data_IF_029537018120
#
_entry.id   IF_029537018120
#
_cell.length_a   1.000
_cell.length_b   1.000
_cell.length_c   1.000
_cell.angle_alpha   90.00
_cell.angle_beta   90.00
_cell.angle_gamma   90.00
#
_symmetry.space_group_name_H-M   'P 1'
#
loop_
_entity.id
_entity.type
_entity.pdbx_description
1 polymer ?
#
# COMPACT_ATOMS: atom_id res chain seq x y z
N UNK A 1 27.11 6.51 8.86
CA UNK A 1 26.60 6.12 10.45
C UNK A 1 27.70 5.95 11.70
N UNK A 2 28.88 5.40 10.99
CA UNK A 2 30.21 5.20 11.40
C UNK A 2 30.82 7.04 11.98
N UNK A 3 30.48 7.65 10.40
CA UNK A 3 31.37 8.98 10.63
C UNK A 3 30.19 10.17 12.08
N UNK A 4 29.07 9.99 11.68
CA UNK A 4 28.26 10.67 12.23
C UNK A 4 28.02 10.23 13.90
N UNK A 5 27.90 8.86 14.17
CA UNK A 5 28.48 8.60 15.37
C UNK A 5 29.73 9.01 16.29
N UNK A 6 31.08 9.33 15.00
CA UNK A 6 32.46 10.21 15.50
C UNK A 6 32.02 11.42 15.50
N UNK A 7 31.01 11.96 15.12
CA UNK A 7 30.73 13.63 15.11
C UNK A 7 30.05 14.21 16.43
N UNK A 8 28.47 12.79 16.60
CA UNK A 8 28.05 13.21 17.52
C UNK A 8 28.26 13.01 19.23
N UNK A 9 29.24 11.98 19.59
CA UNK A 9 29.92 11.31 20.66
C UNK A 9 29.12 9.90 20.67
N UNK A 10 29.59 8.60 20.60
CA UNK A 10 29.51 7.10 20.64
C UNK A 10 28.02 7.10 21.59
N UNK A 11 27.75 7.63 22.41
CA UNK A 11 26.28 7.63 22.83
C UNK A 11 25.13 8.59 22.71
N UNK A 12 25.57 9.47 21.64
CA UNK A 12 24.56 10.31 21.30
C UNK A 12 23.82 11.04 20.18
N UNK A 13 23.22 9.91 19.21
CA UNK A 13 22.79 10.09 18.58
C UNK A 13 21.31 10.70 19.19
N UNK A 14 20.83 11.42 19.38
CA UNK A 14 19.06 11.66 19.77
C UNK A 14 18.58 11.91 19.06
N UNK A 15 18.57 11.59 17.55
CA UNK A 15 17.92 11.65 16.88
C UNK A 15 17.43 10.40 15.69
N UNK A 16 16.37 9.13 15.80
CA UNK A 16 16.65 8.04 14.63
C UNK A 16 16.98 8.55 13.64
N UNK A 17 18.40 7.65 13.09
CA UNK A 17 18.12 8.04 11.64
C UNK A 17 17.53 7.08 10.57
N UNK A 18 17.62 7.27 9.48
CA UNK A 18 16.51 6.57 8.25
C UNK A 18 17.85 6.40 7.43
N UNK A 19 17.46 4.68 6.83
CA UNK A 19 18.46 4.21 6.44
C UNK A 19 17.59 4.41 4.56
N UNK A 20 18.19 4.79 3.84
CA UNK A 20 17.13 4.81 2.18
C UNK A 20 17.88 3.76 1.45
N UNK A 21 16.74 3.41 0.87
CA UNK A 21 16.76 1.93 -0.26
C UNK A 21 16.36 3.02 -1.58
N UNK A 22 17.68 2.67 -2.17
CA UNK A 22 17.95 3.27 -3.70
C UNK A 22 17.74 2.11 -4.31
N UNK A 23 17.95 2.68 -6.35
CA UNK A 23 18.15 1.59 -7.02
C UNK A 23 17.53 1.61 -8.19
N UNK A 24 17.00 2.80 -8.56
CA UNK A 24 15.90 3.04 -9.43
C UNK A 24 14.67 2.38 -9.84
N UNK A 25 14.72 1.71 -11.16
CA UNK A 25 13.56 0.43 -11.27
C UNK A 25 14.22 -0.75 -11.63
N UNK A 26 15.28 -0.96 -10.74
CA UNK A 26 16.04 -2.36 -10.82
C UNK A 26 15.85 -2.97 -9.61
N UNK A 27 15.65 -3.99 -9.78
CA UNK A 27 15.14 -4.96 -8.75
C UNK A 27 16.48 -5.21 -8.12
N UNK A 28 17.28 -5.89 -8.18
CA UNK A 28 18.64 -6.38 -8.09
C UNK A 28 19.20 -4.88 -7.41
N UNK A 29 19.92 -3.83 -7.95
CA UNK A 29 20.09 -2.96 -7.23
C UNK A 29 19.31 -2.07 -6.17
N UNK A 30 17.92 -2.51 -5.91
CA UNK A 30 17.01 -2.52 -4.60
C UNK A 30 17.21 -3.58 -3.41
N UNK A 31 17.80 -4.76 -3.70
CA UNK A 31 18.01 -5.79 -2.98
C UNK A 31 19.42 -5.87 -2.82
N UNK A 32 20.66 -4.96 -3.04
CA UNK A 32 21.80 -4.99 -2.89
C UNK A 32 21.23 -3.87 -1.57
N UNK A 33 20.53 -2.59 -2.03
CA UNK A 33 20.65 -1.40 -1.01
C UNK A 33 19.83 -1.84 0.14
N UNK A 34 19.15 -2.50 0.02
CA UNK A 34 18.49 -3.09 1.07
C UNK A 34 19.16 -4.03 1.91
N UNK A 35 19.91 -4.70 1.68
CA UNK A 35 21.20 -5.53 1.79
C UNK A 35 21.89 -4.84 3.01
N UNK A 36 22.50 -3.85 2.08
CA UNK A 36 23.54 -2.48 2.57
C UNK A 36 22.94 -2.20 3.79
N UNK A 37 21.55 -1.59 3.38
CA UNK A 37 21.48 -0.80 5.16
C UNK A 37 20.45 -1.76 5.90
N UNK A 38 19.91 -2.95 5.40
CA UNK A 38 19.29 -3.89 6.65
C UNK A 38 20.96 -4.16 7.52
N UNK A 39 21.66 -4.33 7.51
CA UNK A 39 23.08 -4.17 7.67
C UNK A 39 23.57 -3.41 8.83
N UNK A 40 22.42 -2.32 8.56
CA UNK A 40 22.72 -0.98 9.87
C UNK A 40 21.30 -0.80 10.56
N UNK A 41 21.56 -0.32 11.89
CA UNK A 41 20.93 -0.09 12.77
C UNK A 41 20.08 1.28 12.52
N UNK A 42 19.20 1.31 11.56
CA UNK A 42 18.09 2.65 11.14
C UNK A 42 17.04 2.48 11.48
N UNK A 43 16.71 3.23 11.67
CA UNK A 43 14.83 3.26 12.66
C UNK A 43 13.70 3.00 11.17
N UNK A 44 13.80 3.64 10.40
CA UNK A 44 13.33 3.14 9.12
C UNK A 44 13.99 3.07 8.19
N UNK A 45 12.89 2.33 7.11
CA UNK A 45 13.93 2.12 5.38
C UNK A 45 12.98 2.94 4.31
N UNK A 46 13.38 4.43 3.82
CA UNK A 46 12.62 4.58 2.82
C UNK A 46 12.75 4.07 1.95
N UNK A 47 11.87 4.28 0.70
CA UNK A 47 12.14 3.62 -0.82
C UNK A 47 11.79 5.26 -1.21
N UNK A 48 13.04 5.29 -1.76
CA UNK A 48 13.56 6.61 -2.46
C UNK A 48 13.04 6.63 -3.78
N UNK A 49 13.30 7.54 -4.98
CA UNK A 49 13.22 7.86 -6.23
C UNK A 49 12.16 6.96 -6.80
N UNK A 50 11.46 6.80 -6.08
CA UNK A 50 9.59 6.35 -6.46
C UNK A 50 8.56 7.39 -7.10
N UNK A 51 8.63 8.74 -6.80
CA UNK A 51 7.93 9.62 -7.38
C UNK A 51 7.62 9.61 -8.72
N UNK A 52 8.35 9.54 -9.88
CA UNK A 52 8.41 9.54 -10.95
C UNK A 52 7.63 8.74 -11.59
N UNK A 53 7.59 7.63 -11.08
CA UNK A 53 6.98 6.16 -11.23
C UNK A 53 5.03 6.46 -11.01
N UNK A 54 5.01 7.19 -9.77
CA UNK A 54 3.66 7.46 -9.50
C UNK A 54 3.39 8.51 -10.90
N UNK A 55 3.88 9.19 -11.04
CA UNK A 55 3.20 10.32 -11.92
C UNK A 55 3.29 9.91 -13.01
N UNK A 56 3.99 8.79 -13.71
CA UNK A 56 3.73 8.48 -14.46
C UNK A 56 2.57 6.96 -15.01
N UNK A 57 1.82 6.48 -13.19
CA UNK A 57 1.61 5.04 -13.61
C UNK A 57 2.41 4.04 -13.54
N UNK A 58 3.66 3.90 -13.18
CA UNK A 58 3.91 2.68 -13.30
C UNK A 58 4.17 1.74 -12.33
N UNK A 59 3.04 1.63 -11.76
CA UNK A 59 2.58 0.56 -11.20
C UNK A 59 3.10 -0.48 -10.64
N UNK A 60 3.33 -1.53 -11.84
CA UNK A 60 3.68 -2.49 -11.93
C UNK A 60 5.07 -2.67 -11.55
N UNK A 61 6.04 -1.23 -11.83
CA UNK A 61 7.62 -1.09 -11.19
C UNK A 61 7.51 -0.70 -9.89
N UNK A 62 6.60 -0.16 -9.55
CA UNK A 62 6.43 -0.10 -8.06
C UNK A 62 6.46 -0.74 -7.20
N UNK A 63 5.40 -2.11 -7.23
CA UNK A 63 5.09 -3.14 -7.15
C UNK A 63 6.33 -4.30 -6.91
N UNK A 64 7.33 -4.18 -7.89
CA UNK A 64 8.75 -5.10 -8.37
C UNK A 64 9.46 -4.35 -7.49
N UNK A 65 9.68 -3.41 -7.40
CA UNK A 65 10.51 -2.35 -6.37
C UNK A 65 10.18 -2.75 -4.88
N UNK A 66 8.45 -2.65 -4.28
CA UNK A 66 8.64 -3.03 -2.77
C UNK A 66 8.54 -4.44 -3.14
N UNK A 67 8.61 -5.51 -3.75
CA UNK A 67 8.59 -7.14 -3.51
C UNK A 67 10.14 -7.22 -3.47
N UNK A 68 11.27 -6.84 -4.31
CA UNK A 68 12.33 -7.20 -4.03
C UNK A 68 12.99 -6.28 -2.59
N UNK A 69 12.68 -5.30 -1.86
CA UNK A 69 12.83 -4.72 -0.61
C UNK A 69 12.40 -5.83 0.59
N UNK A 70 11.47 -5.79 0.81
CA UNK A 70 10.55 -6.09 1.25
C UNK A 70 10.94 -7.59 1.88
N UNK A 71 11.44 -8.71 1.61
CA UNK A 71 11.36 -9.83 1.83
C UNK A 71 12.88 -9.28 2.57
N UNK A 72 14.09 -8.94 2.08
CA UNK A 72 15.35 -8.48 2.47
C UNK A 72 15.29 -8.10 4.13
N UNK A 73 14.33 -6.76 4.63
CA UNK A 73 14.17 -6.11 5.43
C UNK A 73 13.65 -7.05 6.41
N UNK A 74 12.96 -8.08 6.41
CA UNK A 74 11.99 -8.61 6.87
C UNK A 74 10.99 -7.68 7.84
N UNK A 75 10.20 -8.43 8.62
CA UNK A 75 8.79 -7.65 9.27
C UNK A 75 8.78 -6.48 10.23
N UNK A 76 9.82 -7.00 10.70
CA UNK A 76 10.62 -5.74 12.30
C UNK A 76 11.32 -4.93 11.87
N UNK A 77 11.05 -4.22 10.77
CA UNK A 77 11.73 -3.23 9.98
C UNK A 77 10.83 -2.06 9.35
N UNK A 78 10.61 -0.94 9.66
CA UNK A 78 9.38 -0.23 9.10
C UNK A 78 9.96 0.31 7.57
N UNK A 79 9.17 0.25 6.77
CA UNK A 79 9.12 0.66 5.35
C UNK A 79 8.27 2.05 5.00
N UNK A 80 9.00 3.03 4.78
CA UNK A 80 8.52 4.26 4.17
C UNK A 80 8.17 4.57 2.49
N UNK A 81 7.40 4.51 2.20
CA UNK A 81 6.49 4.97 0.96
C UNK A 81 6.97 6.33 0.29
N UNK A 82 8.74 6.48 0.12
CA UNK A 82 8.44 8.05 0.33
C UNK A 82 8.05 8.93 -0.92
N UNK A 83 7.51 9.64 -1.03
CA UNK A 83 6.34 10.71 -1.60
C UNK A 83 5.36 10.24 -1.70
N UNK A 84 5.23 9.08 -1.83
CA UNK A 84 3.90 8.84 -2.24
C UNK A 84 2.40 8.81 -1.06
N UNK A 85 1.66 10.13 -2.39
CA UNK A 85 0.68 10.37 -1.59
C UNK A 85 -0.85 10.67 -2.48
N UNK A 86 -0.83 9.66 -2.84
CA UNK A 86 -2.30 8.97 -3.73
C UNK A 86 -2.86 7.92 -2.89
N UNK A 87 -4.16 8.41 -2.37
CA UNK A 87 -4.76 7.66 -1.59
C UNK A 87 -5.14 5.95 -2.36
N UNK A 88 -5.55 6.26 -3.61
CA UNK A 88 -5.31 4.85 -4.49
C UNK A 88 -4.64 3.87 -4.17
N UNK A 89 -3.18 3.89 -4.03
CA UNK A 89 -1.83 3.47 -4.12
C UNK A 89 -2.00 2.71 -2.39
N UNK A 90 -2.20 3.33 -1.60
CA UNK A 90 -2.31 3.43 -0.17
C UNK A 90 -2.54 1.79 0.39
N UNK A 91 -3.79 1.54 -0.07
CA UNK A 91 -4.00 0.07 -0.09
C UNK A 91 -2.75 -1.16 -0.40
N UNK A 92 -3.01 -1.13 -1.53
CA UNK A 92 -2.02 -2.36 -2.34
C UNK A 92 -0.57 -2.23 -1.65
N UNK A 93 0.06 -0.54 -1.64
CA UNK A 93 1.35 -0.72 -0.35
C UNK A 93 1.41 -1.16 0.95
N UNK A 94 0.30 -0.69 1.48
CA UNK A 94 0.38 -1.69 3.00
C UNK A 94 0.09 -3.28 2.69
N UNK A 95 -0.78 -3.25 1.83
CA UNK A 95 -0.45 -5.17 2.00
C UNK A 95 0.95 -5.64 1.19
N UNK A 96 1.41 -5.09 0.58
CA UNK A 96 2.93 -5.25 0.51
C UNK A 96 3.78 -5.34 1.32
N UNK A 97 3.29 -4.43 2.51
CA UNK A 97 4.42 -4.51 3.81
C UNK A 97 4.70 -2.74 3.94
N UNK A 98 4.43 -1.79 2.90
CA UNK A 98 4.72 -0.70 3.49
C UNK A 98 3.93 -0.27 5.12
N UNK A 99 4.68 0.74 5.31
CA UNK A 99 4.18 1.18 6.98
C UNK A 99 4.21 2.41 7.08
N UNK A 100 4.06 3.24 5.83
CA UNK A 100 4.71 4.83 6.73
C UNK A 100 4.23 5.25 5.04
N UNK A 101 3.42 6.80 5.01
CA UNK A 101 3.71 7.62 3.46
C UNK A 101 3.70 8.92 3.63
N UNK A 102 4.48 9.57 2.72
CA UNK A 102 4.75 11.12 3.10
C UNK A 102 3.96 11.95 1.71
N UNK A 103 3.33 12.75 1.63
CA UNK A 103 3.37 13.54 0.53
C UNK A 103 3.17 15.07 0.25
N UNK A 104 3.77 16.10 -0.43
CA UNK A 104 2.91 16.94 -0.73
C UNK A 104 1.53 17.05 -1.87
N UNK A 105 1.52 15.94 -2.06
CA UNK A 105 0.55 15.95 -2.94
C UNK A 105 -1.07 16.12 -2.53
N UNK A 106 -1.03 16.37 -1.48
CA UNK A 106 -2.87 17.03 -1.29
C UNK A 106 -2.84 18.26 -1.75
N UNK A 107 -1.35 19.28 -1.72
CA UNK A 107 -1.24 20.62 -1.50
C UNK A 107 -1.33 21.14 -2.96
N UNK A 108 -0.10 19.75 -3.89
CA UNK A 108 0.10 20.35 -5.32
C UNK A 108 -1.20 19.48 -6.19
N UNK A 109 -2.51 19.08 -5.53
CA UNK A 109 -3.26 18.75 -6.38
C UNK A 109 -4.78 19.73 -6.02
N UNK A 110 -4.51 20.41 -4.92
CA UNK A 110 -4.85 21.41 -4.65
C UNK A 110 -5.04 22.63 -5.66
N UNK A 111 -3.76 23.28 -5.34
CA UNK A 111 -3.03 23.98 -6.25
C UNK A 111 -3.84 23.87 -7.97
N UNK A 112 -3.35 22.36 -8.35
CA UNK A 112 -4.31 22.11 -9.61
C UNK A 112 -5.72 22.03 -9.83
N UNK A 113 -6.19 22.40 -9.01
CA UNK A 113 -7.46 22.17 -8.65
C UNK A 113 -8.39 21.11 -8.75
N UNK A 114 -7.97 19.98 -8.36
CA UNK A 114 -7.82 18.35 -8.18
C UNK A 114 -8.45 17.98 -6.69
N UNK A 115 -9.58 17.28 -6.54
CA UNK A 115 -9.42 16.57 -5.46
C UNK A 115 -8.76 14.88 -5.57
N UNK A 116 -8.01 14.29 -4.49
CA UNK A 116 -7.49 12.99 -4.30
C UNK A 116 -8.70 12.42 -3.52
N UNK A 117 -8.85 11.29 -4.05
CA UNK A 117 -9.98 10.11 -3.33
C UNK A 117 -9.48 8.28 -3.55
N UNK A 118 -9.59 7.68 -2.97
CA UNK A 118 -9.06 6.34 -3.00
C UNK A 118 -9.38 5.40 -4.25
N UNK A 119 -10.23 6.02 -5.22
CA UNK A 119 -10.92 5.61 -6.39
C UNK A 119 -10.44 6.54 -7.54
N UNK A 120 -9.37 7.61 -7.09
CA UNK A 120 -8.76 8.20 -8.56
C UNK A 120 -8.74 10.21 -8.04
N UNK A 121 -8.94 10.50 -8.88
CA UNK A 121 -8.49 12.28 -8.85
C UNK A 121 -10.16 12.52 -9.17
N UNK A 122 -10.80 13.35 -8.99
CA UNK A 122 -11.65 14.23 -9.81
C UNK A 122 -11.60 15.75 -9.71
N UNK A 123 -11.40 16.16 -10.87
CA UNK A 123 -11.13 17.65 -11.50
C UNK A 123 -12.35 18.55 -10.65
N UNK A 124 -12.61 19.85 -9.82
CA UNK A 124 -13.16 20.35 -9.30
C UNK A 124 -14.19 21.16 -10.39
N UNK A 125 -13.63 21.13 -11.57
CA UNK A 125 -14.30 22.01 -13.11
C UNK A 125 -15.06 20.94 -13.30
N UNK A 126 -15.05 19.57 -13.14
CA UNK A 126 -15.87 18.48 -13.99
C UNK A 126 -16.75 17.91 -13.09
N UNK A 127 -16.75 18.90 -12.04
CA UNK A 127 -17.79 18.08 -11.04
C UNK A 127 -18.68 19.36 -10.42
N UNK A 128 -20.32 19.05 -10.20
CA UNK A 128 -21.00 19.60 -9.82
C UNK A 128 -21.67 19.57 -8.30
N UNK A 129 -21.44 18.38 -8.13
CA UNK A 129 -21.60 17.78 -6.51
C UNK A 129 -20.73 17.19 -6.06
N UNK A 130 -20.40 16.86 -4.85
CA UNK A 130 -19.37 15.99 -4.03
C UNK A 130 -19.70 14.80 -4.57
N UNK A 131 -18.39 14.07 -4.76
CA UNK A 131 -18.55 12.42 -4.96
C UNK A 131 -19.40 11.65 -3.71
N UNK A 132 -19.14 12.22 -2.52
CA UNK A 132 -19.62 11.64 -1.45
C UNK A 132 -20.35 12.75 -0.81
N UNK A 133 -20.67 12.44 0.75
CA UNK A 133 -20.84 13.88 1.58
C UNK A 133 -19.34 14.18 2.66
N UNK A 134 -19.29 15.04 2.68
CA UNK A 134 -17.48 15.68 2.90
C UNK A 134 -17.98 16.52 3.96
N UNK A 135 -17.81 16.10 5.58
CA UNK A 135 -18.49 16.94 6.67
C UNK A 135 -17.91 18.54 6.22
N UNK A 136 -16.48 18.67 6.10
CA UNK A 136 -15.73 19.88 5.66
C UNK A 136 -15.61 20.65 4.81
N UNK A 137 -16.64 20.10 3.95
CA UNK A 137 -17.47 21.03 2.68
C UNK A 137 -19.09 21.07 2.99
N UNK A 138 -19.34 20.74 3.99
CA UNK A 138 -20.89 20.43 3.97
C UNK A 138 -21.67 21.58 3.98
N UNK A 139 -21.06 22.65 3.98
CA UNK A 139 -21.42 24.36 3.45
C UNK A 139 -21.40 25.02 2.40
N UNK A 140 -20.23 24.36 1.15
CA UNK A 140 -20.32 24.51 0.36
C UNK A 140 -20.27 23.70 -0.83
N UNK A 141 -20.55 23.88 -1.97
CA UNK A 141 -20.59 23.10 -3.32
C UNK A 141 -19.53 22.86 -4.06
N UNK A 142 -18.82 21.93 -5.09
CA UNK A 142 -17.65 22.57 -5.93
C UNK A 142 -18.43 23.67 -6.85
N UNK A 143 -19.15 23.67 -7.38
CA UNK A 143 -19.97 25.05 -8.66
C UNK A 143 -19.76 26.14 -7.38
N UNK A 144 -19.55 26.81 -6.20
CA UNK A 144 -19.81 27.90 -4.95
C UNK A 144 -18.20 27.99 -4.88
N UNK A 145 -17.38 27.01 -4.71
CA UNK A 145 -15.88 26.64 -4.92
C UNK A 145 -15.26 26.94 -5.99
N UNK A 146 -15.67 26.84 -7.08
CA UNK A 146 -15.15 27.70 -8.35
C UNK A 146 -14.71 28.55 -8.30
N UNK A 147 -16.11 29.38 -7.75
CA UNK A 147 -16.04 31.12 -8.13
C UNK A 147 -15.77 31.75 -6.48
N UNK A 148 -14.75 30.58 -6.00
CA UNK A 148 -14.26 31.14 -4.61
C UNK A 148 -12.75 31.67 -5.21
N UNK A 149 -12.15 32.89 -3.96
CA UNK A 149 -10.91 33.09 -4.35
C UNK A 149 -9.83 32.12 -4.57
N UNK A 150 -9.42 31.92 -5.29
CA UNK A 150 -7.98 30.95 -5.57
C UNK A 150 -7.12 30.96 -4.49
N UNK A 151 -6.82 31.38 -2.92
CA UNK A 151 -6.90 31.50 -1.78
C UNK A 151 -7.43 30.57 -1.29
N UNK A 152 -8.86 30.34 -0.81
CA UNK A 152 -9.76 29.98 -0.61
C UNK A 152 -10.06 28.09 -0.78
N UNK A 153 -10.21 28.55 -2.86
CA UNK A 153 -10.32 27.27 -3.28
C UNK A 153 -8.61 26.11 -3.04
N UNK A 154 -8.05 26.92 -2.48
CA UNK A 154 -6.42 25.84 -2.77
C UNK A 154 -6.82 25.67 -1.42
N UNK A 155 -6.87 26.31 -0.56
CA UNK A 155 -6.92 25.95 1.33
C UNK A 155 -8.33 24.85 1.34
N UNK A 156 -9.36 24.83 1.01
CA UNK A 156 -10.11 23.85 0.85
C UNK A 156 -9.61 23.22 0.54
N UNK A 157 -9.87 22.65 -0.83
CA UNK A 157 -9.02 21.48 -1.75
C UNK A 157 -8.12 20.61 -1.07
N UNK A 158 -6.70 21.43 -0.45
CA UNK A 158 -5.61 20.65 0.26
C UNK A 158 -6.27 19.84 1.66
N UNK A 159 -7.12 20.94 2.50
CA UNK A 159 -7.72 20.26 3.55
C UNK A 159 -8.96 18.87 3.13
N UNK A 160 -9.44 18.98 2.38
CA UNK A 160 -10.36 17.54 1.76
C UNK A 160 -9.25 16.61 1.10
N UNK A 161 -8.27 17.01 0.04
CA UNK A 161 -6.99 15.81 -0.20
C UNK A 161 -6.76 15.16 1.00
N UNK A 162 -6.50 16.51 2.32
CA UNK A 162 -5.28 15.79 3.74
C UNK A 162 -6.67 14.74 4.26
N UNK A 163 -7.89 14.89 4.31
CA UNK A 163 -9.13 14.34 5.39
C UNK A 163 -8.85 13.01 4.32
N UNK A 164 -9.17 13.04 3.31
CA UNK A 164 -9.31 11.53 2.02
C UNK A 164 -8.18 10.89 2.12
N UNK A 165 -6.83 11.43 2.64
CA UNK A 165 -5.95 10.60 2.83
C UNK A 165 -5.81 9.89 3.98
N UNK A 166 -5.84 10.73 5.32
CA UNK A 166 -6.18 10.20 6.67
C UNK A 166 -7.16 9.26 6.97
N UNK A 167 -8.31 9.09 5.63
CA UNK A 167 -9.64 8.04 6.28
C UNK A 167 -9.32 7.28 5.38
N UNK A 168 -8.09 7.33 4.43
CA UNK A 168 -7.71 5.90 3.56
C UNK A 168 -6.88 5.48 4.64
N UNK A 169 -6.07 5.90 5.47
CA UNK A 169 -5.33 5.02 6.43
C UNK A 169 -6.24 4.65 7.15
N UNK A 170 -7.24 5.13 7.83
CA UNK A 170 -8.06 4.35 8.71
C UNK A 170 -8.43 3.47 8.16
N UNK A 171 -9.27 3.57 7.16
CA UNK A 171 -9.94 2.52 6.15
C UNK A 171 -9.05 1.09 6.45
N UNK A 172 -7.51 1.28 5.81
CA UNK A 172 -6.97 0.33 5.86
C UNK A 172 -6.51 -0.44 7.39
N UNK A 173 -6.16 0.26 8.07
CA UNK A 173 -5.68 -0.10 9.38
C UNK A 173 -7.15 -0.67 10.28
N UNK A 174 -7.95 0.03 9.82
CA UNK A 174 -9.53 -1.33 10.04
C UNK A 174 -9.28 -2.46 9.56
N UNK A 175 -9.27 -2.75 7.89
CA UNK A 175 -8.99 -3.46 7.21
C UNK A 175 -8.11 -4.76 8.06
N UNK A 176 -7.00 -4.22 7.85
CA UNK A 176 -5.94 -4.63 8.77
C UNK A 176 -6.34 -5.79 10.27
N UNK A 177 -7.02 -4.42 10.91
CA UNK A 177 -7.66 -5.45 12.49
C UNK A 177 -8.64 -6.33 12.16
N UNK A 178 -9.68 -6.10 10.89
CA UNK A 178 -10.73 -7.25 10.80
C UNK A 178 -10.40 -8.30 9.71
N UNK A 179 -8.80 -8.29 9.30
CA UNK A 179 -8.69 -9.26 7.94
C UNK A 179 -9.49 -8.97 6.65
N UNK A 180 -10.05 -7.78 6.19
CA UNK A 180 -10.09 -7.68 5.33
C UNK A 180 -9.42 -7.14 4.36
N UNK A 181 -7.88 -6.76 4.50
CA UNK A 181 -7.27 -5.72 3.95
C UNK A 181 -7.31 -6.43 2.02
N UNK A 182 -7.44 -7.74 1.94
CA UNK A 182 -6.94 -8.04 0.80
C UNK A 182 -8.67 -7.27 0.13
N UNK A 183 -9.72 -8.12 0.38
CA UNK A 183 -10.70 -7.45 -0.25
C UNK A 183 -11.51 -5.57 -0.41
N UNK A 184 -10.35 -5.01 0.42
CA UNK A 184 -10.01 -3.69 0.42
C UNK A 184 -8.80 -3.61 -0.96
N UNK A 185 -8.00 -3.97 -0.86
CA UNK A 185 -6.91 -3.79 -2.14
C UNK A 185 -7.61 -4.33 -3.65
N UNK A 186 -8.38 -5.10 -3.01
CA UNK A 186 -8.87 -5.78 -5.01
C UNK A 186 -10.18 -4.39 -5.11
N UNK A 187 -10.76 -4.02 -4.39
CA UNK A 187 -11.62 -3.09 -4.59
C UNK A 187 -10.91 -2.01 -4.64
N UNK A 188 -9.74 -1.27 -4.39
CA UNK A 188 -9.35 -0.46 -4.61
C UNK A 188 -8.43 -0.29 -6.06
N UNK A 189 -7.94 -1.28 -6.26
CA UNK A 189 -7.15 -1.83 -8.08
C UNK A 189 -8.02 -2.11 -9.17
N UNK A 190 -9.42 -2.04 -8.50
CA UNK A 190 -10.05 -2.30 -10.02
C UNK A 190 -10.64 -0.53 -10.45
N UNK A 191 -10.05 0.22 -9.31
CA UNK A 191 -10.97 1.63 -9.65
C UNK A 191 -9.71 2.38 -10.87
N UNK A 192 -8.60 1.87 -11.25
CA UNK A 192 -7.84 2.54 -12.42
C UNK A 192 -6.77 1.02 -13.13
N UNK A 193 -6.76 1.21 -14.17
CA UNK A 193 -6.37 -0.07 -14.99
C UNK A 193 -5.02 -0.01 -14.98
N UNK A 194 -4.32 0.93 -14.55
CA UNK A 194 -2.49 0.42 -14.30
C UNK A 194 -2.50 0.14 -12.83
N UNK A 195 -3.31 0.23 -11.81
CA UNK A 195 -3.57 -0.27 -10.97
C UNK A 195 -4.01 -1.61 -10.84
N UNK A 196 -5.14 -2.41 -11.19
CA UNK A 196 -5.69 -3.30 -11.72
C UNK A 196 -4.03 -4.51 -12.22
N UNK A 197 -3.62 -3.81 -12.92
CA UNK A 197 -1.89 -4.54 -13.80
C UNK A 197 -1.36 -4.39 -12.64
N UNK A 198 -1.01 -3.97 -11.80
CA UNK A 198 -0.04 -3.92 -10.54
C UNK A 198 -0.71 -5.20 -9.78
N UNK A 199 -1.88 -5.08 -9.63
CA UNK A 199 -2.40 -6.46 -8.54
C UNK A 199 -1.89 -7.62 -9.69
N UNK A 200 -2.19 -7.56 -10.76
CA UNK A 200 -2.15 -9.09 -11.15
C UNK A 200 -0.56 -8.92 -11.31
N UNK A 201 0.24 -8.66 -11.34
CA UNK A 201 1.46 -8.99 -11.04
C UNK A 201 1.98 -9.19 -9.50
N UNK A 202 1.62 -9.04 -8.38
CA UNK A 202 0.88 -9.32 -7.41
C UNK A 202 0.84 -10.83 -7.26
N UNK A 203 -0.64 -11.36 -7.78
CA UNK A 203 -0.84 -12.37 -7.91
C UNK A 203 -0.15 -12.94 -8.65
N UNK A 204 0.35 -12.56 -9.47
CA UNK A 204 1.56 -14.19 -10.80
C UNK A 204 2.72 -14.00 -9.75
N UNK A 205 3.34 -12.88 -8.68
CA UNK A 205 4.70 -13.45 -7.25
C UNK A 205 3.83 -14.89 -6.73
N UNK A 206 2.48 -14.42 -6.43
CA UNK A 206 1.89 -15.75 -5.29
C UNK A 206 1.70 -16.78 -6.03
N UNK A 207 1.84 -17.05 -7.33
CA UNK A 207 1.53 -17.90 -8.13
C UNK A 207 2.84 -18.99 -8.36
N UNK A 208 4.00 -18.18 -8.71
CA UNK A 208 5.00 -18.66 -8.97
C UNK A 208 5.59 -19.05 -7.85
N UNK A 209 4.96 -19.70 -6.74
CA UNK A 209 5.64 -20.17 -5.48
C UNK A 209 6.95 -19.87 -4.97
N UNK A 210 7.02 -18.69 -4.87
CA UNK A 210 7.85 -17.64 -4.28
C UNK A 210 8.12 -17.38 -2.69
N UNK A 211 8.16 -18.83 -1.81
CA UNK A 211 7.74 -19.20 -0.43
C UNK A 211 8.85 -17.79 -0.22
N UNK A 212 10.34 -17.03 -0.18
CA UNK A 212 11.26 -16.30 0.00
C UNK A 212 10.91 -15.18 -0.38
N UNK A 213 9.86 -14.71 -1.11
CA UNK A 213 9.86 -13.56 -1.53
C UNK A 213 8.51 -13.09 -0.87
N UNK A 214 8.09 -11.79 -1.83
CA UNK A 214 6.94 -11.13 -1.00
C UNK A 214 5.72 -12.49 -1.05
N UNK A 215 5.59 -12.90 -1.86
CA UNK A 215 4.26 -13.88 -2.24
C UNK A 215 4.35 -14.57 -0.62
N UNK A 216 5.45 -15.67 0.00
CA UNK A 216 5.27 -15.96 0.94
C UNK A 216 4.66 -14.98 2.07
N UNK A 217 5.52 -14.01 2.44
CA UNK A 217 5.04 -13.00 3.31
C UNK A 217 3.88 -12.40 3.50
N UNK A 218 3.06 -12.57 1.99
CA UNK A 218 1.79 -12.32 1.70
C UNK A 218 0.71 -13.44 2.52
N UNK A 219 0.94 -14.44 2.19
CA UNK A 219 0.43 -15.32 2.52
C UNK A 219 0.69 -15.41 4.38
N UNK A 220 1.73 -15.84 4.56
CA UNK A 220 2.06 -15.67 6.18
C UNK A 220 1.59 -14.93 6.89
N UNK A 221 1.43 -13.29 6.33
CA UNK A 221 0.40 -12.22 7.21
C UNK A 221 -0.70 -12.37 7.00
N UNK A 222 -1.37 -13.31 5.97
CA UNK A 222 -3.13 -13.64 5.78
C UNK A 222 -3.30 -14.53 6.75
N UNK A 223 -5.09 -13.99 7.36
CA UNK A 223 -5.50 -14.45 7.91
C UNK A 223 -6.40 -15.94 7.53
N UNK A 224 -6.02 -17.24 7.81
CA UNK A 224 -6.55 -18.37 6.93
C UNK A 224 -7.91 -18.60 7.57
N UNK A 225 -8.40 -17.99 8.48
CA UNK A 225 -9.15 -18.21 8.88
C UNK A 225 -10.47 -16.98 9.39
N UNK A 226 -11.52 -16.82 8.61
CA UNK A 226 -12.49 -15.35 9.38
C UNK A 226 -13.71 -16.01 9.31
N UNK A 227 -13.96 -14.72 10.69
CA UNK A 227 -15.75 -15.39 10.90
C UNK A 227 -16.74 -14.46 10.15
N UNK A 228 -16.51 -13.41 9.31
CA UNK A 228 -16.79 -12.81 8.23
C UNK A 228 -16.02 -12.21 6.80
N UNK A 229 -16.93 -13.14 5.89
CA UNK A 229 -16.16 -12.96 4.97
C UNK A 229 -16.81 -11.80 4.26
N UNK A 230 -16.34 -10.57 3.78
CA UNK A 230 -17.02 -9.49 2.41
C UNK A 230 -16.00 -10.41 1.54
N UNK A 231 -17.13 -11.09 0.57
CA UNK A 231 -16.14 -11.67 -0.99
C UNK A 231 -16.48 -10.95 -2.14
N UNK A 232 -15.26 -10.47 -2.64
CA UNK A 232 -15.26 -9.76 -3.83
C UNK A 232 -15.10 -11.09 -5.05
N UNK A 233 -16.13 -11.34 -5.47
CA UNK A 233 -15.70 -12.72 -6.31
C UNK A 233 -15.22 -12.57 -7.76
N UNK A 234 -14.50 -12.38 -8.10
CA UNK A 234 -14.31 -12.52 -9.40
C UNK A 234 -13.80 -14.26 -10.27
N UNK A 235 -14.27 -14.84 -9.93
CA UNK A 235 -13.98 -16.11 -10.45
C UNK A 235 -13.15 -17.29 -10.40
N UNK A 236 -11.75 -16.17 -9.86
CA UNK A 236 -10.36 -16.76 -9.81
C UNK A 236 -9.40 -15.77 -8.50
N UNK A 237 -10.49 -16.72 -7.48
CA UNK A 237 -9.76 -16.44 -6.32
C UNK A 237 -8.47 -17.64 -5.66
N UNK A 238 -8.22 -18.13 -6.97
CA UNK A 238 -6.91 -19.10 -6.28
C UNK A 238 -5.61 -18.46 -5.98
N UNK A 239 -5.86 -17.08 -5.96
CA UNK A 239 -4.60 -16.32 -6.13
C UNK A 239 -5.02 -15.53 -4.63
N UNK A 240 -5.56 -15.91 -3.81
CA UNK A 240 -6.10 -14.46 -2.29
C UNK A 240 -5.10 -15.72 -1.48
N UNK A 241 -4.08 -14.65 -0.72
CA UNK A 241 -3.44 -14.51 0.08
C UNK A 241 -3.98 -15.71 1.60
N UNK A 242 -5.10 -15.54 1.66
CA UNK A 242 -6.08 -16.08 3.16
C UNK A 242 -6.92 -17.67 2.67
N UNK A 243 -6.63 -17.82 0.96
CA UNK A 243 -7.27 -18.86 0.87
C UNK A 243 -6.44 -19.91 0.23
N UNK A 244 -4.87 -19.55 0.05
CA UNK A 244 -3.76 -19.91 0.25
C UNK A 244 -3.10 -20.76 1.09
N UNK A 245 -3.25 -19.75 2.33
CA UNK A 245 -3.16 -20.03 4.09
C UNK A 245 -3.76 -20.98 4.24
N UNK A 246 -5.53 -20.54 4.14
CA UNK A 246 -6.14 -21.72 4.38
C UNK A 246 -6.40 -23.08 3.31
N UNK A 247 -5.41 -23.33 2.71
CA UNK A 247 -5.56 -24.36 2.39
C UNK A 247 -4.27 -25.12 2.74
N UNK A 248 -3.12 -24.00 2.93
CA UNK A 248 -1.83 -24.85 3.36
C UNK A 248 -2.14 -25.55 4.73
N UNK A 249 -2.41 -24.53 5.80
CA UNK A 249 -3.09 -24.83 6.95
C UNK A 249 -4.30 -26.06 7.32
N UNK A 250 -4.72 -26.36 6.59
CA UNK A 250 -5.76 -28.07 6.08
C UNK A 250 -4.74 -28.76 5.70
N UNK A 251 -4.44 -28.96 4.64
CA UNK A 251 -3.07 -29.83 3.76
C UNK A 251 -2.14 -30.15 5.28
N UNK A 252 -1.53 -29.61 5.72
CA UNK A 252 -0.60 -29.68 6.99
C UNK A 252 -0.90 -30.28 8.15
N UNK A 253 -2.65 -30.30 8.69
CA UNK A 253 -3.06 -30.25 9.91
C UNK A 253 -4.36 -31.34 9.63
N UNK A 254 -5.18 -31.38 8.54
CA UNK A 254 -5.94 -32.56 8.41
C UNK A 254 -5.76 -33.99 8.29
N UNK A 255 -6.02 -34.94 8.67
CA UNK A 255 -5.58 -36.15 8.30
C UNK A 255 -7.02 -36.87 8.09
N UNK A 256 -7.44 -37.66 6.42
CA UNK A 256 -8.82 -37.73 6.35
C UNK A 256 -8.55 -39.21 7.23
N UNK A 257 -10.01 -39.52 7.94
CA UNK A 257 -10.97 -40.30 8.82
C UNK A 257 -10.26 -41.97 7.98
N UNK A 258 -9.70 -42.66 8.61
CA UNK A 258 -9.45 -44.11 8.83
C UNK A 258 -10.82 -44.75 6.98
N UNK A 259 -9.92 -45.13 6.14
CA UNK A 259 -10.82 -46.03 4.90
C UNK A 259 -11.47 -45.09 3.88
N UNK A 260 -11.17 -43.24 3.91
CA UNK A 260 -11.60 -42.30 2.75
C UNK A 260 -10.49 -42.78 1.56
N UNK A 261 -11.11 -42.56 0.58
CA UNK A 261 -10.77 -42.96 -0.74
C UNK A 261 -10.75 -41.48 -1.38
N UNK A 262 -11.68 -40.44 -1.09
CA UNK A 262 -11.72 -38.83 -1.69
C UNK A 262 -12.06 -38.00 -0.44
N UNK A 263 -11.71 -36.94 -0.37
CA UNK A 263 -12.17 -35.70 0.52
C UNK A 263 -12.26 -34.69 -1.01
N UNK A 264 -13.13 -33.86 -0.56
CA UNK A 264 -13.68 -32.60 -1.03
C UNK A 264 -13.27 -31.69 0.12
N UNK A 265 -12.70 -30.87 -0.03
CA UNK A 265 -12.25 -29.42 0.65
C UNK A 265 -12.96 -28.45 -0.16
N UNK A 266 -14.28 -28.16 0.75
CA UNK A 266 -14.92 -26.79 0.14
C UNK A 266 -14.78 -25.63 1.48
N UNK A 267 -13.69 -24.52 0.86
CA UNK A 267 -13.21 -23.64 1.84
C UNK A 267 -14.17 -22.13 1.26
#
# INVERSE_FOLDING_TARGET
>A
LHHLKTIAGENQLPTPLNGPIQGGVHPHLRRLSAEKMGELSFAVHPIGGIVPLMETQRYRDLVRIIAAVRPILGAGRPIHLFGCGHPHLFALSAALGIDLFDSAAYALFARDGRLLTPEGTYRLDEIDEWPWPIPSAADTSPKALRSASEDDRTELLARLNLESSIAEIETIRHAIRSGTLWELVERRCRTHARLHEALIEVQDMMRNDDLEGIGGLLIDSARPVQHRVQHCFNGNDDHRPDLIAATRLIQSRWQPPENTQRALIIA
#
